data_IF_196349282219
#
_entry.id   IF_196349282219
#
_cell.length_a   1.000
_cell.length_b   1.000
_cell.length_c   1.000
_cell.angle_alpha   90.00
_cell.angle_beta   90.00
_cell.angle_gamma   90.00
#
_symmetry.space_group_name_H-M   'P 1'
#
loop_
_entity.id
_entity.type
_entity.pdbx_description
1 polymer ?
#
# COMPACT_ATOMS: atom_id res chain seq x y z
N UNK A 1 -0.44 0.71 -1.61
CA UNK A 1 0.83 1.46 -1.77
C UNK A 1 1.89 0.70 -0.71
N UNK A 2 3.31 0.52 -0.70
CA UNK A 2 4.06 0.36 0.05
C UNK A 2 4.07 0.98 1.34
N UNK A 3 4.17 2.37 0.83
CA UNK A 3 4.08 3.45 2.02
C UNK A 3 3.01 3.43 2.72
N UNK A 4 1.96 3.27 2.30
CA UNK A 4 0.41 3.59 2.56
C UNK A 4 0.03 2.22 4.03
N UNK A 5 1.10 0.59 3.42
CA UNK A 5 0.84 -0.15 4.14
C UNK A 5 1.87 -0.24 5.28
N UNK A 6 2.93 0.64 5.05
CA UNK A 6 4.35 0.72 6.30
C UNK A 6 3.30 1.85 7.35
N UNK A 7 2.32 2.73 6.88
CA UNK A 7 1.29 3.78 7.61
C UNK A 7 0.21 3.37 8.43
N UNK A 8 -0.25 1.69 7.67
CA UNK A 8 -1.54 0.94 8.41
C UNK A 8 -2.61 1.35 7.86
N UNK A 9 -2.44 1.61 6.56
CA UNK A 9 -3.65 1.79 5.83
C UNK A 9 -3.61 1.42 4.37
N UNK A 10 -4.47 1.54 3.12
CA UNK A 10 -4.52 1.26 1.70
C UNK A 10 -4.33 2.36 0.81
N UNK A 11 -3.68 2.05 0.53
CA UNK A 11 -3.82 3.61 -1.11
C UNK A 11 -3.63 2.93 -2.09
N UNK A 12 -4.10 3.73 -3.65
CA UNK A 12 -3.55 3.55 -4.84
C UNK A 12 -2.33 3.98 -5.14
N UNK A 13 -1.70 4.08 -6.12
CA UNK A 13 0.01 3.82 -7.00
C UNK A 13 -0.04 4.48 -8.15
N UNK A 14 1.23 5.62 -8.30
CA UNK A 14 1.65 5.97 -9.46
C UNK A 14 1.98 5.01 -10.43
N UNK A 15 1.42 4.64 -11.72
CA UNK A 15 2.48 3.78 -12.34
C UNK A 15 3.21 4.28 -13.10
N UNK A 16 3.39 5.92 -13.25
CA UNK A 16 4.62 6.54 -13.48
C UNK A 16 5.75 6.50 -12.96
N UNK A 17 5.58 7.50 -11.77
CA UNK A 17 6.69 7.52 -10.98
C UNK A 17 6.81 6.83 -10.00
N UNK A 18 6.00 6.29 -9.20
CA UNK A 18 5.26 5.17 -8.00
C UNK A 18 6.23 3.98 -8.11
N UNK A 19 6.97 4.17 -9.04
CA UNK A 19 7.47 2.23 -9.01
C UNK A 19 9.26 2.27 -8.52
N UNK A 20 9.72 1.26 -8.04
CA UNK A 20 10.99 1.06 -7.13
C UNK A 20 11.31 -0.53 -7.79
N UNK A 21 12.33 -1.55 -8.16
CA UNK A 21 12.79 -2.73 -7.71
C UNK A 21 13.52 -3.20 -6.70
N UNK A 22 13.55 -3.79 -5.79
CA UNK A 22 14.75 -4.18 -4.68
C UNK A 22 14.66 -5.73 -4.39
N UNK A 23 15.60 -5.85 -4.60
CA UNK A 23 16.18 -7.77 -5.07
C UNK A 23 15.28 -8.42 -5.17
N UNK A 24 14.53 -8.25 -6.98
CA UNK A 24 13.60 -8.65 -7.41
C UNK A 24 12.38 -8.62 -7.28
N UNK A 25 12.05 -7.65 -5.90
CA UNK A 25 10.61 -7.39 -5.87
C UNK A 25 10.43 -6.33 -6.09
N UNK A 26 9.17 -5.90 -7.07
CA UNK A 26 8.45 -4.55 -7.25
C UNK A 26 7.76 -3.97 -6.08
N UNK A 27 7.79 -2.59 -5.74
CA UNK A 27 7.36 -1.96 -4.70
C UNK A 27 6.57 -0.44 -5.39
N UNK A 28 5.61 -0.30 -5.14
CA UNK A 28 4.62 0.78 -6.01
C UNK A 28 3.88 1.47 -4.61
N UNK A 29 4.51 2.67 -4.66
CA UNK A 29 3.80 3.82 -3.99
C UNK A 29 2.94 4.82 -4.48
N UNK A 30 2.37 6.01 -3.18
CA UNK A 30 1.25 6.55 -3.90
C UNK A 30 1.75 7.27 -5.14
N UNK A 31 2.52 7.88 -4.83
CA UNK A 31 3.46 8.92 -5.73
C UNK A 31 5.30 9.06 -6.00
N UNK A 32 5.82 10.13 -6.59
CA UNK A 32 7.30 10.11 -6.48
C UNK A 32 7.81 10.30 -5.06
N UNK A 33 7.24 11.51 -4.16
CA UNK A 33 7.58 12.08 -3.20
C UNK A 33 7.47 10.81 -2.39
N UNK A 34 6.24 10.04 -2.12
CA UNK A 34 6.08 8.92 -1.40
C UNK A 34 7.13 8.11 -1.73
N UNK A 35 7.34 7.68 -2.88
CA UNK A 35 8.44 6.73 -3.19
C UNK A 35 10.10 7.26 -2.99
N UNK A 36 10.39 8.69 -2.68
CA UNK A 36 11.78 9.16 -2.28
C UNK A 36 11.76 8.54 -0.91
N UNK A 37 10.33 8.79 -0.04
CA UNK A 37 10.17 8.73 1.19
C UNK A 37 10.15 7.26 1.66
N UNK A 38 10.03 6.40 0.76
CA UNK A 38 10.46 5.13 0.84
C UNK A 38 11.27 4.77 0.60
N UNK A 39 12.02 5.44 -0.42
CA UNK A 39 13.72 4.89 -0.36
C UNK A 39 14.87 5.10 0.49
N UNK A 40 14.46 6.80 0.94
CA UNK A 40 15.02 6.99 2.24
C UNK A 40 15.58 6.11 3.54
N UNK A 41 14.35 5.38 3.93
CA UNK A 41 14.46 4.35 4.79
C UNK A 41 13.69 2.96 4.51
N UNK A 42 13.80 2.67 3.16
CA UNK A 42 13.93 1.08 2.34
C UNK A 42 13.54 0.24 3.73
N UNK A 43 14.37 -0.61 4.35
CA UNK A 43 14.59 -1.57 5.36
C UNK A 43 13.64 -1.63 6.27
N UNK A 44 13.41 0.03 7.29
CA UNK A 44 12.81 0.00 8.13
C UNK A 44 11.22 -0.22 7.64
N UNK A 45 10.91 0.46 6.72
CA UNK A 45 9.82 -0.03 5.65
C UNK A 45 8.92 -0.97 5.61
N UNK A 46 9.98 -1.76 4.74
CA UNK A 46 9.75 -3.30 4.94
C UNK A 46 9.51 -3.96 5.92
N UNK A 47 10.38 -3.83 6.72
CA UNK A 47 10.20 -4.77 8.01
C UNK A 47 8.72 -4.41 8.65
N UNK A 48 8.59 -2.38 8.78
CA UNK A 48 7.38 -2.44 9.05
C UNK A 48 6.23 -3.21 8.43
N UNK A 49 6.47 -3.15 7.15
CA UNK A 49 4.79 -3.58 6.19
C UNK A 49 4.78 -5.10 6.41
N UNK A 50 5.84 -5.27 6.62
CA UNK A 50 6.00 -7.01 7.37
C UNK A 50 5.29 -6.82 7.80
N UNK A 51 5.39 -6.70 9.65
CA UNK A 51 4.56 -6.81 10.70
C UNK A 51 3.37 -5.59 10.48
N UNK A 52 2.67 -4.94 9.52
CA UNK A 52 1.47 -4.65 9.63
C UNK A 52 0.45 -5.47 8.85
N UNK A 53 1.30 -5.87 7.68
CA UNK A 53 0.75 -6.94 7.29
C UNK A 53 -0.65 -7.77 7.52
N UNK A 54 -0.20 -9.04 8.37
CA UNK A 54 -1.58 -9.88 8.79
C UNK A 54 -2.75 -8.77 9.80
N UNK A 55 -2.51 -8.14 9.93
CA UNK A 55 -4.22 -7.50 10.23
C UNK A 55 -4.37 -6.12 9.24
N UNK A 56 -3.91 -5.51 8.44
CA UNK A 56 -4.77 -4.64 7.34
C UNK A 56 -5.09 -6.13 6.59
N UNK A 57 -4.26 -7.05 6.24
CA UNK A 57 -5.20 -7.79 5.33
C UNK A 57 -6.72 -8.89 5.89
N UNK A 58 -6.29 -8.84 7.18
CA UNK A 58 -7.16 -9.34 7.75
C UNK A 58 -8.85 -8.49 7.92
N UNK A 59 -8.79 -7.05 8.05
CA UNK A 59 -9.40 -5.88 7.69
C UNK A 59 -9.76 -5.69 6.45
N UNK A 60 -8.93 -6.15 5.35
CA UNK A 60 -9.57 -5.83 4.08
C UNK A 60 -10.16 -7.22 3.50
N UNK A 61 -9.80 -8.62 4.39
CA UNK A 61 -11.16 -9.48 4.31
C UNK A 61 -12.25 -9.29 5.03
N UNK A 62 -12.63 -8.68 6.03
CA UNK A 62 -13.95 -8.33 6.61
C UNK A 62 -14.48 -7.10 6.38
N UNK A 63 -13.95 -6.43 5.16
CA UNK A 63 -14.10 -5.23 4.93
C UNK A 63 -13.91 -3.64 6.07
N UNK A 64 -13.53 -4.00 7.39
CA UNK A 64 -12.72 -2.85 7.73
C UNK A 64 -12.07 -1.92 8.19
N UNK A 65 -11.36 -2.23 6.67
CA UNK A 65 -10.06 -1.64 5.95
C UNK A 65 -10.18 -0.24 5.90
N UNK A 66 -9.11 0.92 5.72
CA UNK A 66 -9.68 2.16 5.42
C UNK A 66 -8.31 2.11 4.41
N UNK A 67 -9.12 2.65 3.10
CA UNK A 67 -8.68 2.84 1.30
C UNK A 67 -8.47 3.73 1.18
N UNK A 68 -7.90 4.07 0.79
CA UNK A 68 -7.74 5.56 0.10
C UNK A 68 -7.20 5.44 -1.70
N UNK A 69 -8.02 6.30 -2.67
CA UNK A 69 -7.85 6.33 -3.81
C UNK A 69 -8.07 7.72 -4.51
N UNK A 70 -6.93 7.78 -5.66
CA UNK A 70 -6.62 9.09 -5.93
C UNK A 70 -7.54 10.19 -6.63
N UNK A 71 -9.11 9.16 -7.12
CA UNK A 71 -10.09 9.79 -7.27
C UNK A 71 -10.94 10.90 -6.02
N UNK A 72 -10.53 10.53 -4.90
CA UNK A 72 -11.12 11.03 -3.69
C UNK A 72 -12.00 9.95 -2.75
N UNK A 73 -12.74 10.26 -1.82
CA UNK A 73 -13.16 9.41 -1.43
C UNK A 73 -14.76 9.14 -1.78
N UNK A 74 -14.54 7.74 -1.68
CA UNK A 74 -15.93 6.98 -2.59
C UNK A 74 -15.83 6.09 -3.84
N UNK A 75 -14.49 5.61 -3.72
CA UNK A 75 -14.53 4.27 -4.61
C UNK A 75 -14.42 3.23 -4.08
N UNK A 76 -15.51 2.77 -3.71
CA UNK A 76 -15.28 1.56 -3.12
C UNK A 76 -14.82 0.42 -3.53
N UNK A 77 -13.28 -0.08 -2.95
CA UNK A 77 -12.44 -0.96 -3.63
C UNK A 77 -13.14 -2.36 -2.36
N UNK A 78 -13.45 -2.93 -2.97
CA UNK A 78 -14.40 -4.55 -2.57
C UNK A 78 -12.64 -5.11 -2.84
N UNK A 79 -12.25 -5.88 -1.48
CA UNK A 79 -11.29 -6.75 -1.87
C UNK A 79 -11.85 -8.23 -2.58
N UNK A 80 -10.74 -8.79 -3.68
CA UNK A 80 -11.37 -9.14 -4.57
C UNK A 80 -11.61 -10.66 -4.03
N UNK A 81 -11.50 -11.09 -2.85
CA UNK A 81 -11.50 -12.44 -2.27
C UNK A 81 -13.03 -12.06 -2.08
N UNK A 82 -13.67 -11.42 -1.73
CA UNK A 82 -15.13 -10.78 -1.33
C UNK A 82 -16.38 -10.98 -2.21
N UNK A 83 -15.41 -11.14 -3.82
CA UNK A 83 -16.39 -11.58 -5.22
C UNK A 83 -16.70 -12.85 -5.04
N UNK A 84 -17.58 -13.07 -4.73
CA UNK A 84 -18.66 -14.49 -4.97
C UNK A 84 -18.96 -14.28 -6.23
#
# INVERSE_FOLDING_TARGET
CAYAVSEGYGAEVDFVNGWSVLDGKLYLNWDAEHREAFLSEQSARIERAGMNWPDLHAAMLDGSAAIYTHAGEGVAIVHPQQLE
#
